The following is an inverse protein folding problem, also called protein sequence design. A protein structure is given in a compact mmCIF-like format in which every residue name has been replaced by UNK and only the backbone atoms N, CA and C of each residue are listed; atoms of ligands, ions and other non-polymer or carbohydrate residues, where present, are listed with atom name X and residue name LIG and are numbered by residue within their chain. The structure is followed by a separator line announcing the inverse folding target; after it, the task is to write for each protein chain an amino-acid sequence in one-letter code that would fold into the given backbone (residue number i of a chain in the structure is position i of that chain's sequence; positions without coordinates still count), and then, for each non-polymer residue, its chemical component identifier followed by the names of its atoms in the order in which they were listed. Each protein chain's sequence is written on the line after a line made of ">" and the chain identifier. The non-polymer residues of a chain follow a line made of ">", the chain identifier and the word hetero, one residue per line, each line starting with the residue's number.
data_IF_186973779052
#
_entry.id   IF_186973779052
#
_cell.length_a   1.000
_cell.length_b   1.000
_cell.length_c   1.000
_cell.angle_alpha   90.00
_cell.angle_beta   90.00
_cell.angle_gamma   90.00
#
_symmetry.space_group_name_H-M   'P 1'
#
loop_
_entity.id
_entity.type
_entity.pdbx_description
1 polymer ?
#
# COMPACT_ATOMS: atom_id res chain seq x y z
N UNK A 1 -35.40 -1.36 16.07
CA UNK A 1 -34.35 -1.67 15.77
C UNK A 1 -34.32 -3.03 15.44
N UNK A 2 -34.98 -3.84 15.73
CA UNK A 2 -34.99 -5.62 15.54
C UNK A 2 -35.04 -6.08 14.09
N UNK A 3 -35.45 -5.35 12.83
CA UNK A 3 -36.14 -6.13 11.94
C UNK A 3 -35.09 -5.92 10.57
N UNK A 4 -34.16 -5.07 11.18
CA UNK A 4 -33.28 -4.68 10.02
C UNK A 4 -31.69 -5.45 10.29
N UNK A 5 -31.23 -5.38 11.55
CA UNK A 5 -30.12 -6.34 11.48
C UNK A 5 -30.14 -7.24 11.43
N UNK A 6 -31.42 -8.09 11.79
CA UNK A 6 -31.50 -9.55 12.14
C UNK A 6 -31.26 -10.16 10.63
N UNK A 7 -30.81 -9.93 9.69
CA UNK A 7 -30.38 -10.02 8.13
C UNK A 7 -28.57 -9.33 8.11
N UNK A 8 -28.04 -9.18 9.18
CA UNK A 8 -26.32 -9.22 9.10
C UNK A 8 -25.98 -7.92 8.22
N UNK A 9 -26.50 -7.14 7.61
CA UNK A 9 -26.49 -5.90 7.39
C UNK A 9 -26.05 -4.41 8.15
N UNK A 10 -25.00 -4.66 8.07
CA UNK A 10 -24.77 -3.31 8.58
C UNK A 10 -25.26 -1.94 8.24
N UNK A 11 -25.54 -1.83 9.20
CA UNK A 11 -26.50 -0.05 9.09
C UNK A 11 -25.39 0.77 8.80
N UNK A 12 -25.13 1.90 7.81
CA UNK A 12 -24.00 2.72 7.23
C UNK A 12 -24.69 4.19 7.20
N UNK A 13 -24.06 5.06 8.07
CA UNK A 13 -24.83 6.35 8.47
C UNK A 13 -23.89 7.46 8.12
N UNK A 14 -23.90 8.49 7.45
CA UNK A 14 -22.94 9.69 7.49
C UNK A 14 -23.48 10.72 7.51
N UNK A 15 -22.80 11.33 8.44
CA UNK A 15 -23.37 13.03 9.26
C UNK A 15 -22.08 13.80 8.67
N UNK A 16 -22.65 15.27 8.66
CA UNK A 16 -21.71 16.08 8.34
C UNK A 16 -21.14 16.66 10.60
N UNK A 17 -20.48 17.88 10.28
CA UNK A 17 -20.60 18.33 11.82
C UNK A 17 -21.94 19.05 12.89
N UNK A 18 -22.52 19.13 11.73
CA UNK A 18 -24.11 19.22 12.48
C UNK A 18 -25.26 18.72 12.47
N UNK A 19 -24.34 17.12 12.67
CA UNK A 19 -25.42 15.75 12.52
C UNK A 19 -26.55 15.70 11.56
N UNK A 20 -25.95 16.51 10.37
CA UNK A 20 -27.07 16.55 9.77
C UNK A 20 -26.68 15.06 8.80
N UNK A 21 -27.84 14.33 8.39
CA UNK A 21 -27.72 13.19 7.57
C UNK A 21 -27.62 13.50 6.00
N UNK A 22 -26.40 13.67 5.68
CA UNK A 22 -25.71 13.29 4.08
C UNK A 22 -25.74 11.79 3.29
N UNK A 23 -25.61 10.81 4.40
CA UNK A 23 -26.00 9.41 3.25
C UNK A 23 -26.59 8.42 4.49
N UNK A 24 -27.46 7.71 3.83
CA UNK A 24 -27.65 6.86 4.67
C UNK A 24 -27.87 5.13 3.97
N UNK A 25 -28.04 3.89 4.56
CA UNK A 25 -27.89 2.72 3.97
C UNK A 25 -29.39 2.11 4.00
N UNK A 26 -30.18 2.42 4.94
CA UNK A 26 -31.37 2.51 5.45
C UNK A 26 -32.75 3.68 5.17
N UNK A 27 -33.62 3.18 5.59
CA UNK A 27 -34.89 4.61 5.31
C UNK A 27 -34.23 5.60 5.85
N UNK A 28 -34.41 7.06 5.43
CA UNK A 28 -34.68 8.36 6.28
C UNK A 28 -35.31 8.14 7.72
N UNK A 29 -36.28 8.07 7.90
CA UNK A 29 -36.98 8.27 9.19
C UNK A 29 -36.70 7.41 10.35
N UNK A 30 -35.87 5.72 9.51
CA UNK A 30 -35.30 4.95 10.14
C UNK A 30 -33.78 5.33 10.76
N UNK A 31 -32.90 6.45 9.56
CA UNK A 31 -32.11 6.44 10.38
C UNK A 31 -32.21 7.54 11.26
N UNK A 32 -32.98 8.33 11.55
CA UNK A 32 -33.26 9.47 12.74
C UNK A 32 -33.86 8.51 14.23
N UNK A 33 -34.12 7.34 13.75
CA UNK A 33 -34.71 6.67 14.99
C UNK A 33 -33.41 6.12 15.47
N UNK A 34 -32.88 5.55 14.76
CA UNK A 34 -31.12 4.96 15.04
C UNK A 34 -30.29 5.88 15.51
N UNK A 35 -30.24 7.13 15.11
CA UNK A 35 -28.97 8.06 15.71
C UNK A 35 -29.42 8.75 16.70
N UNK A 36 -30.98 8.91 17.08
CA UNK A 36 -31.67 9.17 18.38
C UNK A 36 -31.45 8.21 19.32
N UNK A 37 -31.09 6.63 19.00
CA UNK A 37 -30.95 5.86 20.35
C UNK A 37 -29.76 5.37 20.66
N UNK A 38 -28.93 5.97 19.82
CA UNK A 38 -27.24 5.07 20.23
C UNK A 38 -27.11 7.13 20.72
N UNK A 39 -27.49 7.98 21.01
CA UNK A 39 -27.40 9.35 21.56
C UNK A 39 -26.20 10.04 20.80
N UNK A 40 -25.98 9.93 19.68
CA UNK A 40 -25.26 9.98 18.37
C UNK A 40 -23.79 11.37 18.81
N UNK A 41 -25.48 12.43 19.19
CA UNK A 41 -24.59 13.96 19.59
C UNK A 41 -23.50 13.90 20.95
N UNK A 42 -23.73 13.37 21.72
CA UNK A 42 -22.49 12.57 22.68
C UNK A 42 -21.44 11.73 22.65
N UNK A 43 -21.11 11.43 21.37
CA UNK A 43 -20.36 10.27 20.83
C UNK A 43 -19.52 10.71 19.74
N UNK A 44 -19.70 11.72 19.30
CA UNK A 44 -19.20 12.89 17.91
C UNK A 44 -17.73 12.89 18.71
N UNK A 45 -17.11 11.84 17.89
CA UNK A 45 -14.98 11.64 18.07
C UNK A 45 -14.78 13.39 17.86
N UNK A 46 -13.80 13.88 18.92
CA UNK A 46 -13.17 15.18 18.53
C UNK A 46 -12.21 14.74 18.08
N UNK A 47 -11.20 13.68 17.97
CA UNK A 47 -9.91 12.98 17.73
C UNK A 47 -10.11 11.09 17.61
N UNK A 48 -9.73 10.47 16.50
CA UNK A 48 -9.68 8.63 16.07
C UNK A 48 -11.50 8.61 15.93
N UNK A 49 -10.97 7.24 15.52
CA UNK A 49 -12.60 6.14 15.74
C UNK A 49 -13.15 5.98 17.15
N UNK A 50 -14.29 6.08 17.01
CA UNK A 50 -14.87 5.37 18.44
C UNK A 50 -15.47 4.14 18.23
N UNK A 51 -15.09 3.50 18.95
CA UNK A 51 -15.80 2.22 19.01
C UNK A 51 -16.57 2.11 20.47
N UNK A 52 -17.90 1.57 20.22
CA UNK A 52 -18.71 1.49 21.49
C UNK A 52 -19.52 0.62 21.12
N UNK A 53 -19.93 -0.42 22.33
CA UNK A 53 -21.25 -1.13 22.46
C UNK A 53 -22.59 -0.64 22.62
N UNK A 54 -24.08 -0.20 22.04
CA UNK A 54 -25.20 0.08 21.78
C UNK A 54 -25.98 -1.49 22.11
N UNK A 55 -26.55 -1.54 22.96
CA UNK A 55 -27.47 -2.44 22.95
C UNK A 55 -26.78 -3.88 22.89
N UNK A 56 -27.16 -4.47 21.79
CA UNK A 56 -26.98 -5.60 20.93
C UNK A 56 -25.75 -5.02 19.53
N UNK A 57 -25.57 -4.04 19.13
CA UNK A 57 -24.60 -3.75 18.41
C UNK A 57 -23.48 -3.18 18.71
N UNK A 58 -22.85 -3.19 17.60
CA UNK A 58 -21.18 -2.25 17.94
C UNK A 58 -21.50 -1.18 16.93
N UNK A 59 -21.04 0.28 17.45
CA UNK A 59 -21.50 1.18 16.73
C UNK A 59 -19.59 1.69 16.63
N UNK A 60 -19.22 1.99 15.67
CA UNK A 60 -18.23 2.30 15.20
C UNK A 60 -18.64 4.05 14.40
N UNK A 61 -17.41 5.08 14.75
CA UNK A 61 -17.90 6.41 15.23
C UNK A 61 -16.58 6.50 14.07
N UNK A 62 -16.42 6.96 12.76
CA UNK A 62 -14.95 7.16 12.26
C UNK A 62 -15.12 8.55 11.50
N UNK A 63 -14.27 9.69 11.92
CA UNK A 63 -13.75 10.92 11.69
C UNK A 63 -13.17 10.95 9.91
N UNK A 64 -14.12 11.26 9.36
CA UNK A 64 -13.62 11.68 7.95
C UNK A 64 -13.40 12.39 7.31
N UNK A 65 -12.18 12.90 6.36
CA UNK A 65 -12.22 14.58 6.61
C UNK A 65 -12.05 15.11 5.11
N UNK A 66 -12.74 16.14 4.33
CA UNK A 66 -13.13 15.60 2.91
C UNK A 66 -12.86 16.96 2.22
N UNK A 67 -12.17 17.90 1.58
CA UNK A 67 -12.29 19.08 1.41
C UNK A 67 -12.57 20.29 2.19
N UNK A 68 -12.02 19.61 3.28
CA UNK A 68 -12.12 20.75 4.52
C UNK A 68 -13.20 20.88 5.29
N UNK A 69 -13.82 19.58 4.98
CA UNK A 69 -15.27 19.36 5.72
C UNK A 69 -15.44 18.19 6.39
N UNK A 70 -15.64 17.89 7.89
CA UNK A 70 -15.67 16.73 8.67
C UNK A 70 -16.80 16.09 8.87
N UNK A 71 -16.92 15.50 8.49
CA UNK A 71 -18.01 13.86 8.26
C UNK A 71 -17.38 13.22 9.23
N UNK A 72 -19.31 12.25 9.96
CA UNK A 72 -18.79 11.33 10.78
C UNK A 72 -19.36 9.94 10.08
N UNK A 73 -18.46 9.29 9.70
CA UNK A 73 -19.06 7.53 9.07
C UNK A 73 -19.53 6.76 10.72
N UNK A 74 -20.61 6.60 10.55
CA UNK A 74 -21.04 5.58 11.32
C UNK A 74 -21.82 4.70 11.12
N UNK A 75 -20.99 3.32 11.68
CA UNK A 75 -21.30 1.72 11.44
C UNK A 75 -21.62 1.03 12.09
N UNK A 76 -23.25 0.27 11.66
CA UNK A 76 -24.02 -0.04 13.31
C UNK A 76 -23.78 -1.31 12.62
N UNK A 77 -23.40 -2.20 13.68
CA UNK A 77 -23.61 -3.65 13.22
C UNK A 77 -23.68 -5.04 14.22
N UNK A 78 -24.78 -5.76 14.49
CA UNK A 78 -24.98 -6.65 15.32
C UNK A 78 -24.38 -7.65 16.01
N UNK A 79 -23.02 -7.73 15.13
CA UNK A 79 -22.03 -8.82 15.88
C UNK A 79 -20.49 -8.30 15.31
N UNK A 80 -19.71 -8.53 16.19
CA UNK A 80 -18.33 -8.46 15.83
C UNK A 80 -17.53 -9.01 15.01
N UNK A 81 -17.87 -9.58 13.59
CA UNK A 81 -17.62 -10.31 12.81
C UNK A 81 -17.55 -9.62 11.33
N UNK A 82 -17.91 -8.51 11.59
CA UNK A 82 -17.17 -7.69 10.64
C UNK A 82 -16.62 -5.70 11.18
N UNK A 83 -15.57 -6.50 11.55
CA UNK A 83 -14.60 -5.54 12.06
C UNK A 83 -13.86 -5.07 10.72
N UNK A 84 -14.29 -3.49 11.17
CA UNK A 84 -13.99 -2.39 10.06
C UNK A 84 -12.25 -3.02 9.72
N UNK A 85 -11.50 -3.51 10.70
CA UNK A 85 -10.11 -3.13 10.75
C UNK A 85 -9.47 -4.70 10.65
N UNK A 86 -8.43 -4.73 9.72
CA UNK A 86 -7.82 -5.38 9.50
C UNK A 86 -7.49 -6.28 10.49
N UNK A 87 -7.31 -7.21 11.25
CA UNK A 87 -6.26 -7.51 12.56
C UNK A 87 -5.18 -8.17 12.07
N UNK A 88 -4.54 -8.35 11.24
CA UNK A 88 -2.58 -8.65 10.75
C UNK A 88 -2.31 -7.30 11.21
N UNK A 89 -2.47 -6.11 10.24
CA UNK A 89 -2.22 -4.87 9.85
C UNK A 89 -2.53 -3.41 11.01
N UNK A 90 -3.88 -3.51 11.21
CA UNK A 90 -4.48 -2.60 12.50
C UNK A 90 -5.33 -1.69 11.46
N UNK A 91 -4.75 -1.62 10.17
CA UNK A 91 -5.60 -0.92 9.14
C UNK A 91 -7.10 -0.81 9.05
N UNK A 92 -7.80 0.15 8.32
CA UNK A 92 -9.33 -0.91 7.56
C UNK A 92 -8.82 -1.66 6.40
N UNK A 93 -9.93 -2.49 6.85
CA UNK A 93 -10.56 -3.46 5.83
C UNK A 93 -11.07 -2.89 4.26
N UNK A 94 -11.35 -4.14 3.63
CA UNK A 94 -11.90 -4.04 2.69
C UNK A 94 -13.40 -3.67 2.48
N UNK A 95 -13.84 -4.35 3.80
CA UNK A 95 -15.23 -3.81 3.96
C UNK A 95 -15.47 -2.83 4.37
N UNK A 96 -14.62 -1.77 4.81
CA UNK A 96 -14.43 -0.46 5.46
C UNK A 96 -14.38 0.59 4.23
N UNK A 97 -13.57 -0.07 2.80
CA UNK A 97 -13.55 0.81 1.79
C UNK A 97 -14.99 0.52 1.06
N UNK A 98 -15.19 -0.63 0.51
CA UNK A 98 -16.93 -1.19 0.36
C UNK A 98 -17.72 0.14 0.54
N UNK A 99 -18.10 0.67 1.83
CA UNK A 99 -18.30 1.45 2.77
C UNK A 99 -18.22 2.76 2.46
N UNK A 100 -16.92 3.01 2.12
CA UNK A 100 -16.66 4.54 1.64
C UNK A 100 -16.85 4.87 0.50
N UNK A 101 -16.36 3.96 -0.36
CA UNK A 101 -16.78 3.61 -1.74
C UNK A 101 -18.29 4.10 -1.96
N UNK A 102 -18.80 3.39 -1.90
CA UNK A 102 -20.00 3.26 -1.53
C UNK A 102 -21.23 5.03 -1.39
N UNK A 103 -20.14 5.79 0.31
CA UNK A 103 -20.37 7.16 0.24
C UNK A 103 -20.01 8.15 -0.65
N UNK A 104 -18.91 8.16 -1.21
CA UNK A 104 -18.39 8.55 -2.14
C UNK A 104 -18.56 8.79 -3.42
N UNK A 105 -19.66 7.73 -3.81
CA UNK A 105 -20.01 8.32 -5.02
C UNK A 105 -21.67 9.04 -5.08
N UNK A 106 -22.04 8.93 -3.37
CA UNK A 106 -23.57 9.39 -3.85
C UNK A 106 -23.58 10.80 -3.10
N UNK A 107 -22.31 10.96 -2.16
CA UNK A 107 -22.24 12.38 -1.62
C UNK A 107 -21.73 13.01 -3.17
N UNK A 108 -22.63 14.49 -2.80
CA UNK A 108 -22.73 15.45 -3.98
C UNK A 108 -21.56 16.79 -3.65
N UNK A 109 -21.40 16.69 -2.71
CA UNK A 109 -20.06 18.18 -2.64
C UNK A 109 -19.34 17.26 -2.74
N UNK A 110 -18.06 18.93 -3.96
CA UNK A 110 -16.81 18.54 -4.14
C UNK A 110 -15.80 17.66 -3.13
N UNK A 111 -15.29 17.33 -3.83
CA UNK A 111 -13.85 16.25 -2.68
C UNK A 111 -12.85 16.22 -3.31
N UNK A 112 -11.64 16.71 -2.85
CA UNK A 112 -10.35 16.88 -2.92
C UNK A 112 -9.66 15.66 -2.36
N UNK A 113 -9.12 14.98 -2.72
CA UNK A 113 -8.45 13.45 -1.95
C UNK A 113 -7.12 13.45 -3.03
N UNK A 114 -6.31 12.59 -2.66
CA UNK A 114 -5.46 11.60 -3.34
C UNK A 114 -5.79 10.07 -2.92
N UNK A 115 -5.99 9.32 -3.83
CA UNK A 115 -5.85 7.49 -3.65
C UNK A 115 -4.83 7.60 -3.84
N UNK A 116 -3.80 7.04 -3.09
CA UNK A 116 -2.62 5.97 -3.19
C UNK A 116 -2.91 4.82 -3.03
N UNK A 117 -2.45 3.74 -4.27
CA UNK A 117 -2.46 2.12 -4.34
C UNK A 117 -1.04 1.75 -3.84
N UNK A 118 -0.95 1.00 -2.93
CA UNK A 118 0.55 0.51 -2.87
C UNK A 118 0.15 -1.16 -3.21
N UNK A 119 1.01 -1.90 -3.24
CA UNK A 119 1.13 -3.37 -3.39
C UNK A 119 2.82 -4.05 -3.35
N UNK A 120 2.85 -5.03 -2.15
CA UNK A 120 4.15 -5.46 -1.87
C UNK A 120 4.47 -6.23 -3.01
N UNK A 121 5.86 -6.20 -4.07
CA UNK A 121 6.51 -6.60 -4.91
C UNK A 121 7.16 -7.97 -4.50
N UNK A 122 6.29 -9.15 -4.83
CA UNK A 122 6.69 -10.11 -5.10
C UNK A 122 6.14 -11.11 -3.71
N UNK A 123 5.63 -10.72 -3.53
CA UNK A 123 5.05 -11.34 -1.92
C UNK A 123 4.87 -12.88 -1.69
N UNK A 124 4.02 -12.99 -3.40
CA UNK A 124 3.92 -15.09 -3.34
C UNK A 124 5.33 -15.79 -3.52
N UNK A 125 6.34 -14.90 -4.30
CA UNK A 125 7.39 -15.41 -4.20
C UNK A 125 8.62 -15.63 -2.70
N UNK A 126 7.87 -14.60 -2.03
CA UNK A 126 8.01 -14.40 -0.41
C UNK A 126 7.59 -15.59 0.19
N UNK A 127 6.38 -15.90 0.23
CA UNK A 127 5.41 -17.12 0.95
C UNK A 127 6.45 -18.16 0.43
N UNK A 128 6.69 -18.51 -1.14
CA UNK A 128 7.04 -19.58 -1.43
C UNK A 128 8.24 -20.47 -0.79
N UNK A 129 9.36 -18.74 -0.85
CA UNK A 129 10.52 -19.13 -0.21
C UNK A 129 11.07 -19.81 1.00
N UNK A 130 9.85 -18.60 1.89
CA UNK A 130 10.35 -18.26 2.91
C UNK A 130 9.07 -18.71 4.18
N UNK A 131 8.21 -19.29 3.82
CA UNK A 131 6.63 -19.64 4.15
C UNK A 131 6.02 -18.68 4.71
N UNK A 132 4.57 -18.49 4.62
CA UNK A 132 3.84 -17.77 5.09
C UNK A 132 3.91 -16.67 6.10
N UNK A 133 4.26 -17.48 7.34
CA UNK A 133 5.16 -16.70 8.31
C UNK A 133 5.67 -15.12 8.37
N UNK A 134 6.45 -15.28 7.32
CA UNK A 134 7.38 -14.37 6.90
C UNK A 134 6.57 -13.43 5.63
N UNK A 135 5.82 -13.90 4.74
CA UNK A 135 4.81 -13.10 4.05
C UNK A 135 3.82 -12.34 5.38
N UNK A 136 3.29 -12.73 6.17
CA UNK A 136 2.38 -12.25 7.41
C UNK A 136 3.36 -11.08 7.87
N UNK A 137 4.04 -11.34 8.42
CA UNK A 137 5.74 -10.08 8.73
C UNK A 137 5.55 -9.19 7.79
N UNK A 138 6.06 -9.50 6.57
CA UNK A 138 5.92 -8.64 5.39
C UNK A 138 4.63 -7.83 5.24
N UNK A 139 3.82 -8.12 5.76
CA UNK A 139 2.39 -7.30 5.44
C UNK A 139 2.22 -6.67 6.51
N UNK A 140 2.54 -6.87 7.86
CA UNK A 140 2.45 -6.37 9.21
C UNK A 140 3.26 -5.08 9.45
N UNK A 141 4.82 -5.62 8.32
CA UNK A 141 5.66 -4.12 8.43
C UNK A 141 5.00 -3.07 7.73
N UNK A 142 4.60 -3.09 6.34
CA UNK A 142 3.78 -2.43 5.14
C UNK A 142 2.66 -1.32 6.19
N UNK A 143 1.92 -2.31 6.65
CA UNK A 143 0.84 -1.78 7.51
C UNK A 143 1.05 -0.57 8.32
N UNK A 144 1.96 -1.50 9.07
CA UNK A 144 2.59 -0.19 9.93
C UNK A 144 3.32 0.97 9.65
N UNK A 145 4.37 0.88 8.87
CA UNK A 145 4.72 1.73 7.94
C UNK A 145 3.63 2.68 7.06
N UNK A 146 2.35 2.36 6.84
CA UNK A 146 1.54 2.83 6.26
C UNK A 146 0.43 4.05 7.44
N UNK A 147 0.62 3.61 8.89
CA UNK A 147 -0.06 3.72 9.81
C UNK A 147 0.45 5.03 10.72
N UNK A 148 2.07 4.80 10.45
CA UNK A 148 2.73 6.17 10.83
C UNK A 148 3.08 6.98 10.37
N UNK A 149 2.95 6.75 8.99
CA UNK A 149 3.16 7.78 7.74
C UNK A 149 2.42 8.89 7.06
N UNK A 150 1.19 8.46 7.23
CA UNK A 150 -0.38 9.10 7.34
C UNK A 150 -0.67 10.07 8.70
N UNK A 151 -1.65 11.21 8.13
CA UNK A 151 -2.20 11.94 9.17
C UNK A 151 -3.76 11.52 9.82
N UNK A 152 -3.88 11.74 11.17
CA UNK A 152 -4.38 11.15 11.83
C UNK A 152 -6.69 11.37 10.64
N UNK A 153 -6.28 12.32 9.89
CA UNK A 153 -7.02 12.41 9.02
C UNK A 153 -7.39 11.56 7.70
N UNK A 154 -6.06 11.52 7.49
CA UNK A 154 -6.18 10.21 6.58
C UNK A 154 -6.53 8.55 6.40
N UNK A 155 -6.94 8.47 5.24
CA UNK A 155 -7.24 6.89 5.63
C UNK A 155 -6.64 5.90 4.77
N UNK A 156 -5.91 4.85 5.94
CA UNK A 156 -5.21 3.66 5.71
C UNK A 156 -6.12 2.07 5.13
N UNK A 157 -6.27 1.67 4.15
CA UNK A 157 -6.56 0.56 4.21
C UNK A 157 -5.85 -0.43 3.89
N UNK A 158 -6.26 -1.89 3.72
CA UNK A 158 -5.89 -2.91 3.67
C UNK A 158 -7.16 -4.01 2.51
N UNK A 159 -6.84 -3.30 1.00
CA UNK A 159 -7.94 -3.80 0.05
C UNK A 159 -8.00 -5.32 0.24
N UNK A 160 -6.82 -6.22 -0.26
CA UNK A 160 -6.51 -7.22 -0.14
C UNK A 160 -5.51 -7.95 -0.04
N UNK A 161 -4.91 -9.34 0.03
CA UNK A 161 -3.53 -10.15 0.19
C UNK A 161 -2.47 -9.12 1.02
N UNK A 162 -2.13 -8.71 -0.51
CA UNK A 162 -0.87 -8.02 -0.84
C UNK A 162 -0.71 -6.25 -1.25
N UNK A 163 -2.31 -5.54 -1.02
CA UNK A 163 -2.73 -4.76 -1.55
C UNK A 163 -3.58 -3.73 -0.66
N UNK A 164 -2.81 -2.39 -0.76
CA UNK A 164 -3.40 -1.50 0.33
C UNK A 164 -3.95 -0.01 -0.06
N UNK A 165 -4.99 0.89 0.65
CA UNK A 165 -4.95 1.62 -0.28
C UNK A 165 -5.52 2.81 0.61
N UNK A 166 -4.64 3.98 0.31
CA UNK A 166 -4.54 5.20 0.81
C UNK A 166 -5.40 6.51 0.49
N UNK A 167 -6.20 7.17 1.57
CA UNK A 167 -7.59 8.15 1.32
C UNK A 167 -6.17 9.91 1.55
N UNK A 168 -6.17 10.49 0.57
CA UNK A 168 -5.22 11.29 1.88
C UNK A 168 -5.95 12.52 1.36
N UNK A 169 -6.56 13.39 2.35
CA UNK A 169 -7.85 14.52 2.27
C UNK A 169 -7.18 15.53 2.41
N UNK A 170 -7.43 16.17 1.27
CA UNK A 170 -6.73 17.82 0.47
C UNK A 170 -5.71 17.76 0.23
N UNK A 171 -5.10 16.89 -0.63
CA UNK A 171 -3.75 16.39 -0.64
C UNK A 171 -3.15 16.27 -2.45
N UNK A 172 -2.49 17.27 -2.91
CA UNK A 172 -2.09 17.18 -4.27
C UNK A 172 -1.57 15.84 -4.15
N UNK A 173 -0.84 15.76 -5.93
CA UNK A 173 -0.46 14.58 -6.10
C UNK A 173 1.45 15.07 -5.55
N UNK A 174 2.03 16.29 -5.69
CA UNK A 174 3.58 16.28 -5.36
C UNK A 174 3.97 15.87 -3.67
N UNK A 175 2.59 16.54 -2.91
CA UNK A 175 2.32 15.70 -1.53
C UNK A 175 2.16 14.01 -1.04
N UNK A 176 1.30 13.69 -1.80
CA UNK A 176 1.26 12.14 -2.22
C UNK A 176 2.62 11.39 -2.26
N UNK A 177 3.44 11.81 -2.79
CA UNK A 177 4.99 11.38 -3.39
C UNK A 177 5.12 11.19 -2.57
N UNK A 178 5.85 12.52 -1.67
CA UNK A 178 6.39 12.17 0.07
C UNK A 178 5.88 11.43 0.46
N UNK A 179 4.61 10.93 0.64
CA UNK A 179 4.01 9.91 2.28
C UNK A 179 4.67 8.66 1.50
N UNK A 180 4.54 8.67 0.01
CA UNK A 180 4.92 7.29 -0.60
C UNK A 180 6.85 7.14 -0.08
N UNK A 181 7.23 8.03 -0.18
CA UNK A 181 8.40 8.19 -0.22
C UNK A 181 9.16 7.77 1.31
N UNK A 182 8.46 8.70 2.39
CA UNK A 182 8.42 8.43 3.75
C UNK A 182 8.03 6.56 3.76
N UNK A 183 7.12 6.43 3.40
CA UNK A 183 6.76 5.04 3.80
C UNK A 183 7.49 3.41 3.45
N UNK A 184 8.42 4.19 2.07
CA UNK A 184 9.31 3.50 1.56
C UNK A 184 10.47 3.39 2.71
N UNK A 185 10.81 4.37 3.02
CA UNK A 185 12.16 4.53 4.08
C UNK A 185 11.68 3.93 5.20
N UNK A 186 10.68 4.16 5.69
CA UNK A 186 10.18 3.70 7.06
C UNK A 186 9.87 1.78 6.85
N UNK A 187 9.73 1.43 5.75
CA UNK A 187 9.76 -0.31 5.24
C UNK A 187 11.52 -0.47 5.28
N UNK A 188 12.53 0.25 4.18
CA UNK A 188 13.45 -0.27 4.71
C UNK A 188 14.15 -0.38 5.95
N UNK A 189 13.90 1.02 6.71
CA UNK A 189 14.43 0.94 8.27
C UNK A 189 13.43 -0.67 9.10
N UNK A 190 12.72 -0.64 8.78
CA UNK A 190 12.19 -1.94 9.24
C UNK A 190 13.34 -3.23 8.53
N UNK A 191 12.84 -3.47 7.62
CA UNK A 191 13.89 -4.44 6.84
C UNK A 191 15.19 -4.74 7.19
N UNK A 192 15.66 -3.96 7.37
CA UNK A 192 17.04 -3.72 8.18
C UNK A 192 17.58 -4.26 9.61
N UNK A 193 16.15 -3.85 10.37
CA UNK A 193 16.16 -5.18 11.72
C UNK A 193 15.58 -6.11 11.79
N UNK A 194 15.20 -6.57 10.87
CA UNK A 194 14.25 -7.94 10.43
C UNK A 194 14.45 -9.08 9.68
N UNK A 195 15.86 -8.38 8.91
CA UNK A 195 16.43 -8.81 7.70
C UNK A 195 15.85 -9.55 6.45
N UNK A 196 14.88 -8.73 6.35
CA UNK A 196 14.04 -9.06 5.32
C UNK A 196 13.87 -7.97 4.55
N UNK A 197 13.84 -8.62 3.32
CA UNK A 197 13.82 -7.51 1.97
C UNK A 197 12.14 -7.38 1.67
N UNK A 198 11.71 -6.28 1.55
CA UNK A 198 10.29 -5.75 1.38
C UNK A 198 10.51 -4.73 0.46
N UNK A 199 10.01 -5.03 -0.94
CA UNK A 199 9.51 -3.68 -1.88
C UNK A 199 8.08 -3.44 -2.28
N UNK A 200 8.04 -2.23 -2.20
CA UNK A 200 6.39 -1.99 -2.30
C UNK A 200 6.17 -0.98 -4.09
N UNK A 201 5.66 -1.58 -4.71
CA UNK A 201 5.17 -0.82 -5.87
C UNK A 201 4.16 0.24 -5.30
N UNK A 202 3.82 1.67 -5.85
CA UNK A 202 2.31 2.49 -5.62
C UNK A 202 2.44 3.19 -6.91
N UNK A 203 0.80 3.65 -7.00
CA UNK A 203 0.57 4.24 -7.79
C UNK A 203 -0.51 5.65 -7.12
N UNK A 204 -0.38 6.60 -7.31
CA UNK A 204 -1.05 7.64 -6.96
C UNK A 204 -2.08 8.55 -7.95
N UNK A 205 -3.34 9.34 -7.60
CA UNK A 205 -4.06 9.86 -8.54
C UNK A 205 -4.83 10.76 -7.66
N UNK A 206 -4.54 12.32 -8.02
CA UNK A 206 -5.66 13.19 -6.97
C UNK A 206 -7.04 12.91 -7.78
N UNK A 207 -7.79 13.39 -7.07
CA UNK A 207 -9.25 13.56 -7.70
C UNK A 207 -9.41 15.27 -6.85
N UNK A 208 -10.28 16.04 -8.21
CA UNK A 208 -10.71 17.64 -7.62
C UNK A 208 -12.10 17.10 -8.24
N UNK A 209 -12.92 18.17 -7.48
CA UNK A 209 -14.61 18.29 -7.96
C UNK A 209 -15.09 17.63 -8.86
N UNK A 210 -14.16 17.85 -10.12
CA UNK A 210 -15.07 17.55 -11.47
C UNK A 210 -14.43 16.19 -11.63
N UNK A 211 -13.59 15.38 -11.04
CA UNK A 211 -13.49 14.09 -11.42
C UNK A 211 -14.19 12.71 -10.78
N UNK A 212 -14.93 11.71 -11.71
CA UNK A 212 -15.47 10.78 -10.99
C UNK A 212 -14.79 9.79 -10.42
N UNK A 213 -15.08 9.02 -9.28
CA UNK A 213 -14.02 8.64 -8.32
C UNK A 213 -13.64 7.42 -8.76
N UNK A 214 -14.11 6.73 -9.63
CA UNK A 214 -13.94 5.51 -10.84
C UNK A 214 -12.74 5.99 -11.67
N UNK A 215 -12.59 6.45 -12.01
CA UNK A 215 -11.74 7.28 -13.14
C UNK A 215 -10.43 7.45 -12.02
N UNK A 216 -10.28 7.86 -10.68
CA UNK A 216 -9.16 8.25 -10.03
C UNK A 216 -9.04 6.81 -9.44
N UNK A 217 -9.32 6.10 -8.69
CA UNK A 217 -8.52 4.44 -8.94
C UNK A 217 -8.42 3.81 -9.90
N UNK A 218 -9.27 4.19 -11.67
CA UNK A 218 -8.56 3.43 -12.51
C UNK A 218 -6.89 4.45 -13.12
N UNK A 219 -6.62 5.59 -12.52
CA UNK A 219 -5.62 6.56 -12.60
C UNK A 219 -4.46 5.91 -11.97
N UNK A 220 -5.16 5.94 -10.35
CA UNK A 220 -3.77 5.53 -9.35
C UNK A 220 -3.35 3.64 -10.18
N UNK A 221 -3.95 2.81 -10.23
CA UNK A 221 -4.00 1.30 -10.55
C UNK A 221 -3.32 1.17 -11.88
N UNK A 222 -3.29 2.58 -13.00
CA UNK A 222 -2.25 2.82 -14.22
C UNK A 222 -1.05 2.89 -13.95
N UNK A 223 -1.72 4.35 -12.51
CA UNK A 223 0.26 4.37 -12.36
C UNK A 223 0.69 3.19 -11.62
N UNK A 224 0.35 2.59 -10.88
CA UNK A 224 0.61 1.57 -9.84
C UNK A 224 1.58 0.52 -11.23
N UNK A 225 0.89 0.04 -12.27
CA UNK A 225 1.19 -0.53 -13.14
C UNK A 225 2.41 -0.31 -13.94
N UNK A 226 2.59 0.94 -14.06
CA UNK A 226 3.63 1.62 -14.42
C UNK A 226 4.98 1.41 -13.84
N UNK A 227 5.19 1.42 -12.37
CA UNK A 227 6.12 1.36 -11.31
C UNK A 227 6.23 -0.15 -11.83
N UNK A 228 5.48 -1.13 -11.82
CA UNK A 228 5.80 -2.16 -11.54
C UNK A 228 6.38 -2.83 -12.53
N UNK A 229 5.98 -2.20 -13.97
CA UNK A 229 6.41 -2.64 -15.15
C UNK A 229 8.17 -1.72 -15.29
N UNK A 230 8.35 -0.96 -14.77
CA UNK A 230 9.66 -0.39 -14.61
C UNK A 230 10.14 -0.88 -13.95
N UNK A 231 10.13 -1.37 -13.00
CA UNK A 231 10.98 -2.62 -11.88
C UNK A 231 11.24 -3.19 -12.82
N UNK A 232 10.25 -4.53 -13.42
CA UNK A 232 10.30 -5.33 -14.04
C UNK A 232 11.42 -5.51 -14.99
N UNK A 233 11.06 -4.04 -16.26
CA UNK A 233 12.38 -4.00 -17.02
C UNK A 233 13.78 -3.89 -16.38
N UNK A 234 14.24 -3.00 -15.60
CA UNK A 234 14.70 -3.05 -14.65
C UNK A 234 15.72 -4.41 -14.42
N UNK A 235 14.96 -5.12 -13.68
CA UNK A 235 15.14 -6.11 -13.17
C UNK A 235 15.94 -6.92 -14.62
N UNK A 236 15.30 -6.96 -15.71
CA UNK A 236 15.77 -7.80 -16.74
C UNK A 236 16.73 -7.46 -17.37
N UNK A 237 16.70 -6.00 -17.51
CA UNK A 237 18.26 -5.47 -17.94
C UNK A 237 19.58 -5.60 -16.82
N UNK A 238 18.76 -5.96 -15.54
CA UNK A 238 20.29 -5.93 -14.92
C UNK A 238 21.06 -7.56 -15.74
N UNK A 239 19.87 -8.39 -15.29
CA UNK A 239 19.86 -9.90 -15.71
C UNK A 239 20.48 -10.09 -17.19
N UNK A 240 20.20 -9.27 -17.94
CA UNK A 240 20.80 -9.59 -19.26
C UNK A 240 22.45 -8.49 -19.17
N UNK A 241 22.76 -7.37 -18.30
CA UNK A 241 23.83 -7.44 -18.13
C UNK A 241 24.65 -7.85 -17.57
N UNK A 242 23.78 -8.84 -16.91
CA UNK A 242 25.00 -10.06 -15.99
C UNK A 242 24.92 -11.37 -16.76
N UNK A 243 24.36 -11.49 -17.66
CA UNK A 243 24.66 -12.90 -18.54
C UNK A 243 25.74 -12.24 -19.49
N UNK A 244 26.05 -11.10 -19.89
CA UNK A 244 26.72 -10.57 -20.67
C UNK A 244 28.37 -10.26 -20.25
N UNK A 245 27.94 -10.11 -19.02
CA UNK A 245 29.23 -10.40 -18.32
C UNK A 245 29.91 -11.44 -17.91
N UNK A 246 29.14 -12.41 -17.49
CA UNK A 246 29.43 -13.60 -17.28
C UNK A 246 29.95 -14.13 -18.44
N UNK A 247 29.32 -14.20 -19.62
CA UNK A 247 30.16 -14.54 -21.09
C UNK A 247 31.61 -13.82 -21.05
N UNK A 248 31.53 -12.41 -20.96
CA UNK A 248 32.86 -12.09 -21.23
C UNK A 248 33.99 -12.26 -20.10
N UNK A 249 33.33 -12.91 -18.71
CA UNK A 249 34.93 -13.53 -17.97
C UNK A 249 34.73 -14.56 -18.22
N UNK A 250 33.86 -15.81 -18.65
CA UNK A 250 34.23 -17.29 -19.38
C UNK A 250 35.50 -17.24 -20.26
N UNK A 251 35.18 -16.00 -21.62
CA UNK A 251 35.82 -15.99 -22.72
C UNK A 251 37.28 -15.24 -22.19
N UNK A 252 37.71 -14.54 -20.91
CA UNK A 252 38.72 -13.97 -20.74
C UNK A 252 39.07 -15.00 -20.08
N UNK A 253 38.69 -15.68 -19.21
CA UNK A 253 39.51 -16.68 -18.67
C UNK A 253 40.03 -18.04 -19.23
N UNK A 254 39.54 -18.12 -20.47
CA UNK A 254 39.29 -19.63 -21.32
C UNK A 254 40.59 -19.13 -22.49
N UNK A 255 40.64 -17.44 -22.29
CA UNK A 255 42.01 -16.95 -23.23
C UNK A 255 42.98 -16.73 -22.36
N UNK A 256 42.96 -16.92 -20.95
CA UNK A 256 44.04 -16.75 -19.81
C UNK A 256 44.60 -18.32 -20.25
N UNK A 257 43.97 -19.50 -19.91
CA UNK A 257 44.25 -20.82 -19.95
C UNK A 257 44.89 -21.27 -21.17
N UNK A 258 44.55 -20.90 -22.81
CA UNK A 258 44.74 -21.02 -23.74
C UNK A 258 46.62 -20.24 -23.87
N UNK A 259 46.89 -18.79 -23.23
CA UNK A 259 47.98 -18.34 -23.67
C UNK A 259 48.78 -19.09 -22.57
N UNK A 260 48.56 -19.43 -21.65
CA UNK A 260 49.47 -19.87 -20.17
C UNK A 260 49.51 -21.55 -20.74
N UNK A 261 49.05 -22.36 -21.30
CA UNK A 261 49.37 -23.47 -22.27
C UNK A 261 50.28 -23.26 -23.18
N UNK A 262 50.66 -22.17 -23.68
CA UNK A 262 50.93 -22.18 -25.24
C UNK A 262 52.59 -21.26 -25.10
N UNK A 263 53.23 -20.83 -24.35
CA UNK A 263 54.93 -20.65 -24.06
C UNK A 263 54.63 -19.30 -22.65
N UNK A 264 56.12 -19.77 -22.30
CA UNK A 264 56.91 -19.30 -21.69
C UNK A 264 57.84 -18.12 -22.47
N UNK A 265 57.18 -16.72 -22.52
CA UNK A 265 58.37 -15.73 -23.02
C UNK A 265 58.02 -14.57 -22.04
N UNK A 266 59.15 -13.43 -21.91
CA UNK A 266 58.75 -12.30 -21.16
C UNK A 266 57.54 -11.40 -22.14
N UNK A 267 57.22 -11.74 -23.22
CA UNK A 267 56.64 -10.58 -23.89
C UNK A 267 54.95 -10.87 -23.93
N UNK A 268 54.32 -12.06 -23.63
CA UNK A 268 53.66 -12.95 -23.19
C UNK A 268 53.04 -12.19 -21.91
N UNK A 269 53.97 -12.16 -20.48
CA UNK A 269 53.61 -11.49 -19.18
C UNK A 269 53.27 -10.30 -19.53
N UNK A 270 52.89 -9.32 -20.10
CA UNK A 270 52.50 -8.44 -20.30
C UNK A 270 51.10 -8.18 -21.02
N UNK A 271 51.07 -8.91 -22.21
CA UNK A 271 49.73 -9.31 -22.56
C UNK A 271 48.74 -10.43 -21.20
N UNK A 272 49.17 -11.36 -20.75
CA UNK A 272 48.78 -11.77 -19.50
C UNK A 272 48.19 -10.98 -18.55
N UNK A 273 48.99 -9.30 -18.21
CA UNK A 273 48.88 -8.70 -17.11
C UNK A 273 47.80 -7.95 -17.56
N UNK A 274 47.45 -7.79 -18.58
CA UNK A 274 46.52 -6.95 -19.47
C UNK A 274 44.67 -7.45 -19.35
N UNK A 275 45.29 -8.72 -20.17
CA UNK A 275 43.68 -9.56 -19.44
C UNK A 275 43.73 -9.86 -18.41
N UNK A 276 44.23 -10.20 -17.56
CA UNK A 276 44.23 -10.66 -16.18
C UNK A 276 43.20 -9.46 -15.27
N UNK A 277 44.06 -7.97 -16.03
CA UNK A 277 43.52 -6.70 -15.37
C UNK A 277 41.86 -6.54 -15.84
N UNK A 278 41.77 -6.94 -16.92
CA UNK A 278 40.69 -6.39 -17.52
C UNK A 278 39.26 -7.93 -16.76
N UNK A 279 40.19 -8.86 -16.95
CA UNK A 279 39.16 -10.24 -16.02
C UNK A 279 38.88 -9.67 -14.84
N UNK A 280 39.72 -9.10 -13.63
CA UNK A 280 38.97 -8.25 -12.29
C UNK A 280 38.52 -7.53 -12.05
N UNK A 281 38.62 -6.57 -13.31
CA UNK A 281 37.39 -5.66 -13.38
C UNK A 281 36.56 -5.97 -13.60
N UNK A 282 36.29 -7.08 -14.89
CA UNK A 282 34.65 -7.36 -14.88
C UNK A 282 34.32 -8.22 -13.25
N UNK A 283 34.78 -9.09 -12.57
CA UNK A 283 34.63 -9.45 -11.58
C UNK A 283 34.14 -8.83 -10.58
N UNK A 284 34.89 -7.78 -10.33
CA UNK A 284 34.35 -6.50 -9.66
C UNK A 284 33.20 -5.82 -9.97
N UNK A 285 33.10 -5.67 -10.63
CA UNK A 285 31.38 -5.28 -11.51
C UNK A 285 30.34 -6.29 -11.08
N UNK A 286 30.57 -7.66 -11.62
CA UNK A 286 29.85 -9.05 -11.50
C UNK A 286 29.56 -8.64 -9.81
N UNK A 287 30.41 -8.74 -8.81
CA UNK A 287 30.12 -8.48 -7.89
C UNK A 287 29.23 -7.51 -6.67
N UNK A 288 29.14 -6.41 -7.69
CA UNK A 288 28.38 -5.39 -7.15
C UNK A 288 27.07 -5.62 -7.34
N UNK A 289 26.38 -6.47 -8.72
CA UNK A 289 25.24 -6.55 -8.77
C UNK A 289 24.87 -7.74 -7.65
N UNK A 290 25.64 -8.65 -7.01
CA UNK A 290 25.39 -9.83 -6.44
C UNK A 290 24.78 -9.33 -4.70
N UNK A 291 24.53 -7.91 -4.19
CA UNK A 291 24.72 -7.71 -3.01
C UNK A 291 22.88 -7.36 -3.09
#
# INVERSE_FOLDING_TARGET
>A
MENFTSVGKTVCILIDQESIVCYSNIDRDVTYEYLEAINISDYLPVDDTIDYRAMRHIVTIDKVNLDKAVYYLILIQLQPNYAYIDSLTGLHNRNYWEQLMSYMLRCTMPKRFTLIIIDIDNLKHLNDTKGHLIGDKAIRIVGQAIKENIRKQDIGIRSCGDEFFILLADTKESAAQKVIDRIRESIGKRCERENINIEISAGSAYADSMYELEKVIDMADSNLYKEKNGKKAQVKHIADELKDLKQKIEMLTDNINRKFVQESNVAVNNELLEISTKLDKLIMKYSKYRR
#
